data_IF_490509600008
#
_entry.id   IF_490509600008
#
_cell.length_a   1.000
_cell.length_b   1.000
_cell.length_c   1.000
_cell.angle_alpha   90.00
_cell.angle_beta   90.00
_cell.angle_gamma   90.00
#
_symmetry.space_group_name_H-M   'P 1'
#
loop_
_entity.id
_entity.type
_entity.pdbx_description
1 polymer ?
#
# COMPACT_ATOMS: atom_id res chain seq x y z
N UNK A 1 -26.27 1.13 18.22
CA UNK A 1 -25.51 2.03 17.58
C UNK A 1 -25.81 1.66 15.84
N UNK A 2 -26.40 2.30 15.34
CA UNK A 2 -25.93 2.33 13.36
C UNK A 2 -24.31 2.73 13.32
N UNK A 3 -23.18 2.16 13.43
CA UNK A 3 -22.45 2.27 12.85
C UNK A 3 -22.07 2.63 11.37
N UNK A 4 -22.24 4.36 10.95
CA UNK A 4 -22.13 4.57 9.64
C UNK A 4 -20.82 4.24 9.11
N UNK A 5 -20.00 3.30 9.15
CA UNK A 5 -18.99 2.48 8.74
C UNK A 5 -19.11 2.63 7.14
N UNK A 6 -18.62 3.01 6.62
CA UNK A 6 -18.96 2.53 4.78
C UNK A 6 -17.38 1.82 4.54
N UNK A 7 -17.57 0.52 4.07
CA UNK A 7 -16.05 -0.14 3.67
C UNK A 7 -16.06 0.06 2.29
N UNK A 8 -14.78 -0.15 1.67
CA UNK A 8 -14.48 -0.35 0.16
C UNK A 8 -13.31 -1.17 -0.07
N UNK A 9 -14.10 -2.38 -0.15
CA UNK A 9 -13.31 -3.83 -0.15
C UNK A 9 -12.95 -3.81 -1.87
N UNK A 10 -11.88 -3.94 -2.24
CA UNK A 10 -11.03 -3.91 -3.60
C UNK A 10 -10.62 -5.47 -3.74
N UNK A 11 -10.51 -6.36 -4.75
CA UNK A 11 -10.44 -7.46 -5.00
C UNK A 11 -9.71 -7.28 -6.62
N UNK A 12 -8.65 -7.41 -6.27
CA UNK A 12 -7.99 -7.84 -7.99
C UNK A 12 -7.43 -9.26 -8.34
N UNK A 13 -7.46 -9.70 -9.64
CA UNK A 13 -6.79 -10.96 -10.21
C UNK A 13 -5.75 -10.33 -11.13
N UNK A 14 -4.38 -10.36 -10.80
CA UNK A 14 -3.34 -9.91 -11.24
C UNK A 14 -2.49 -11.01 -11.94
N UNK A 15 -2.40 -11.03 -13.61
CA UNK A 15 -1.32 -12.18 -13.99
C UNK A 15 -0.04 -11.37 -13.64
N UNK A 16 1.06 -11.96 -13.44
CA UNK A 16 2.36 -11.31 -13.15
C UNK A 16 2.99 -12.28 -14.14
N UNK A 17 3.64 -12.06 -15.14
CA UNK A 17 4.73 -13.02 -15.85
C UNK A 17 6.14 -13.57 -14.83
N UNK A 18 7.18 -14.38 -15.74
CA UNK A 18 8.30 -14.99 -14.92
C UNK A 18 8.86 -13.77 -14.17
N UNK A 19 8.90 -13.45 -13.63
CA UNK A 19 9.41 -12.53 -12.66
C UNK A 19 9.62 -13.05 -11.03
N UNK A 20 10.76 -11.59 -10.36
CA UNK A 20 10.86 -11.82 -9.05
C UNK A 20 10.30 -10.57 -8.18
N UNK A 21 9.10 -10.34 -8.01
CA UNK A 21 8.51 -8.96 -7.99
C UNK A 21 8.78 -8.51 -6.23
N UNK A 22 9.00 -9.68 -5.67
CA UNK A 22 9.43 -9.43 -3.88
C UNK A 22 10.17 -10.24 -3.69
N UNK A 23 11.13 -10.18 -2.90
CA UNK A 23 12.13 -11.29 -2.74
C UNK A 23 12.27 -11.27 -1.21
N UNK A 24 13.48 -12.79 -0.40
CA UNK A 24 13.82 -12.47 0.45
C UNK A 24 14.84 -12.22 0.49
N UNK A 25 15.80 -12.77 1.46
CA UNK A 25 16.97 -12.74 2.14
C UNK A 25 18.12 -13.01 1.53
N UNK A 26 17.45 -14.47 0.66
CA UNK A 26 18.15 -15.53 -0.34
C UNK A 26 18.11 -14.74 -1.80
N UNK A 27 16.99 -13.99 -2.03
CA UNK A 27 17.11 -13.56 -3.78
C UNK A 27 16.03 -14.03 -3.89
N UNK A 28 15.56 -14.95 -3.29
CA UNK A 28 14.53 -16.18 -4.02
C UNK A 28 12.88 -15.33 -3.97
N UNK A 29 12.06 -15.66 -4.86
CA UNK A 29 10.54 -15.26 -4.69
C UNK A 29 9.98 -15.39 -3.35
N UNK A 30 8.89 -14.39 -2.73
CA UNK A 30 8.33 -15.00 -1.72
C UNK A 30 7.60 -15.75 -1.97
N UNK A 31 7.48 -16.93 -0.73
CA UNK A 31 6.15 -17.86 -1.09
C UNK A 31 5.72 -17.71 0.26
N UNK A 32 4.35 -18.53 0.03
CA UNK A 32 3.51 -18.85 1.35
C UNK A 32 2.80 -20.15 0.79
N UNK A 33 2.40 -21.11 2.22
CA UNK A 33 1.70 -22.20 2.22
C UNK A 33 -0.10 -21.74 2.27
N UNK A 34 -0.44 -22.52 1.08
CA UNK A 34 -2.19 -22.19 1.27
C UNK A 34 -2.89 -23.09 0.87
N UNK A 35 -4.10 -23.63 1.38
CA UNK A 35 -4.84 -25.05 0.90
C UNK A 35 -3.81 -25.82 0.99
N UNK A 36 -2.87 -26.19 1.83
CA UNK A 36 -1.61 -27.23 1.50
C UNK A 36 -0.72 -27.05 0.30
N UNK A 37 -0.71 -26.02 -0.44
CA UNK A 37 0.18 -26.22 -2.07
C UNK A 37 1.08 -24.48 -1.57
N UNK A 38 2.14 -24.69 -2.30
CA UNK A 38 3.27 -23.26 -1.94
C UNK A 38 2.48 -22.15 -3.18
N UNK A 39 2.22 -21.17 -2.82
CA UNK A 39 1.84 -20.18 -3.27
C UNK A 39 3.08 -19.06 -3.43
N UNK A 40 3.02 -18.14 -4.83
CA UNK A 40 3.53 -17.02 -4.78
C UNK A 40 3.04 -16.04 -3.77
N UNK A 41 3.76 -15.03 -3.33
CA UNK A 41 3.31 -14.63 -2.29
C UNK A 41 4.34 -12.92 -2.45
N UNK A 42 3.34 -11.97 -2.56
CA UNK A 42 4.09 -10.58 -2.64
C UNK A 42 3.28 -9.81 -1.09
N UNK A 43 4.25 -9.28 -0.45
CA UNK A 43 4.21 -8.94 0.64
C UNK A 43 3.54 -7.19 0.83
N UNK A 44 2.49 -6.98 1.48
CA UNK A 44 1.63 -6.19 1.51
C UNK A 44 2.62 -4.98 1.64
N UNK A 45 3.77 -4.69 2.05
CA UNK A 45 4.34 -3.78 2.65
C UNK A 45 5.25 -3.63 1.23
N UNK A 46 5.74 -4.21 -0.05
CA UNK A 46 5.89 -3.90 -1.29
C UNK A 46 4.77 -3.38 -1.67
N UNK A 47 3.63 -3.59 -1.86
CA UNK A 47 2.61 -3.24 -2.89
C UNK A 47 2.39 -1.51 -2.03
N UNK A 48 2.40 -1.69 -0.41
CA UNK A 48 2.07 0.17 -0.07
C UNK A 48 3.42 0.91 0.01
N UNK A 49 4.30 0.31 -0.70
CA UNK A 49 6.01 0.95 -1.13
C UNK A 49 4.81 1.99 -2.25
N UNK A 50 4.88 1.33 -3.36
CA UNK A 50 4.43 1.69 -4.71
C UNK A 50 3.35 2.42 -4.68
N UNK A 51 2.45 2.21 -3.76
CA UNK A 51 1.26 2.98 -4.04
C UNK A 51 1.76 4.66 -3.26
N UNK A 52 2.51 4.31 -2.14
CA UNK A 52 3.06 5.79 -1.74
C UNK A 52 3.91 6.47 -2.51
N UNK A 53 4.50 5.64 -3.79
CA UNK A 53 4.73 6.50 -4.05
C UNK A 53 4.03 7.19 -5.55
N UNK A 54 3.25 6.61 -5.85
CA UNK A 54 2.22 6.99 -6.47
C UNK A 54 1.50 8.39 -5.76
N UNK A 55 1.58 8.18 -4.90
CA UNK A 55 0.54 9.11 -3.98
C UNK A 55 1.39 10.47 -3.90
N UNK A 56 2.68 10.57 -4.42
CA UNK A 56 3.32 11.93 -4.43
C UNK A 56 3.12 12.22 -5.78
N UNK A 57 2.56 11.94 -7.22
CA UNK A 57 2.41 11.91 -8.09
C UNK A 57 0.91 12.60 -7.99
N UNK A 58 0.01 12.16 -7.16
CA UNK A 58 -1.57 12.31 -7.06
C UNK A 58 -1.70 13.33 -5.98
N UNK A 59 -0.97 13.70 -5.32
CA UNK A 59 -1.36 14.52 -3.75
C UNK A 59 -0.12 15.81 -4.04
N UNK A 60 -0.38 16.93 -3.10
CA UNK A 60 0.47 17.81 -3.14
C UNK A 60 1.40 17.60 -2.04
N UNK A 61 2.57 17.75 -1.82
CA UNK A 61 3.45 17.84 -0.87
C UNK A 61 3.23 17.84 0.76
N UNK A 62 2.16 18.66 0.93
CA UNK A 62 1.48 19.15 2.55
C UNK A 62 0.33 17.76 2.37
N UNK A 63 0.08 17.17 1.91
CA UNK A 63 -0.83 15.69 2.30
C UNK A 63 0.18 14.29 2.05
N UNK A 64 1.48 14.49 2.00
CA UNK A 64 2.14 12.94 1.91
C UNK A 64 3.30 13.40 3.26
N UNK A 65 2.86 12.15 4.13
CA UNK A 65 4.12 11.65 4.92
C UNK A 65 5.28 11.56 4.74
N UNK A 66 6.72 11.01 5.17
CA UNK A 66 7.72 11.19 5.52
C UNK A 66 8.16 9.81 6.15
N UNK A 67 8.65 8.84 5.91
CA UNK A 67 8.83 7.38 6.41
C UNK A 67 10.53 7.73 6.77
N UNK A 68 11.05 7.84 7.46
CA UNK A 68 12.80 8.69 7.92
C UNK A 68 13.29 8.44 8.75
N UNK A 69 14.19 7.87 9.45
CA UNK A 69 15.04 7.68 10.42
C UNK A 69 15.68 9.98 10.45
N UNK A 70 16.03 10.23 9.45
CA UNK A 70 16.73 11.57 9.21
C UNK A 70 15.81 12.63 9.44
N UNK A 71 14.19 12.55 10.82
CA UNK A 71 14.10 13.52 11.02
C UNK A 71 14.04 14.63 11.25
N UNK A 72 15.47 14.94 11.75
CA UNK A 72 15.98 15.96 12.43
C UNK A 72 16.29 16.92 11.49
N UNK A 73 16.66 16.49 10.37
CA UNK A 73 16.66 17.05 8.94
C UNK A 73 15.45 17.68 8.25
N UNK A 74 14.33 16.97 8.26
CA UNK A 74 13.16 17.25 7.92
C UNK A 74 12.76 18.68 8.75
N UNK A 75 12.79 18.52 9.91
CA UNK A 75 12.30 19.87 10.83
C UNK A 75 13.39 20.96 10.20
N UNK A 76 14.60 20.48 10.53
CA UNK A 76 15.73 21.46 10.16
C UNK A 76 15.55 22.62 9.05
N UNK A 77 15.25 21.46 8.43
CA UNK A 77 14.60 22.47 6.61
C UNK A 77 13.39 23.37 6.94
N UNK A 78 12.67 22.79 7.35
CA UNK A 78 11.51 23.50 7.42
C UNK A 78 11.37 25.14 8.64
N UNK A 79 12.24 24.36 9.71
CA UNK A 79 13.51 25.59 10.22
C UNK A 79 13.94 27.02 9.43
N UNK A 80 14.78 26.35 8.87
CA UNK A 80 15.41 26.98 7.89
C UNK A 80 14.89 28.15 6.65
N UNK A 81 13.78 27.50 6.54
CA UNK A 81 12.59 28.19 5.86
C UNK A 81 11.86 29.39 6.54
N UNK A 82 11.72 29.19 7.84
CA UNK A 82 10.85 30.32 8.76
C UNK A 82 12.27 31.19 9.39
N UNK A 83 13.23 30.43 9.50
CA UNK A 83 14.43 31.82 10.50
C UNK A 83 16.00 31.81 9.73
N UNK A 84 16.54 32.52 9.30
CA UNK A 84 18.03 32.16 9.28
C UNK A 84 18.91 32.75 10.65
N UNK A 85 18.42 32.95 11.79
CA UNK A 85 19.36 33.67 12.67
C UNK A 85 19.62 32.67 14.08
N UNK A 86 18.47 31.46 13.71
CA UNK A 86 18.72 30.47 14.83
C UNK A 86 19.68 29.32 14.42
N UNK A 87 19.83 27.93 15.01
CA UNK A 87 20.95 26.89 14.56
C UNK A 87 19.37 25.87 14.45
N UNK A 88 19.14 25.98 13.17
CA UNK A 88 18.16 24.79 12.84
C UNK A 88 18.52 23.54 12.90
N UNK A 89 19.57 22.81 13.14
CA UNK A 89 19.77 21.37 13.11
C UNK A 89 19.73 21.32 14.67
N UNK A 90 20.09 21.98 15.85
CA UNK A 90 19.97 22.01 17.10
C UNK A 90 18.57 22.08 17.51
N UNK A 91 18.09 23.56 17.03
CA UNK A 91 16.82 23.74 17.19
C UNK A 91 15.86 22.73 17.42
N UNK A 92 15.61 21.77 15.82
CA UNK A 92 15.19 20.28 15.38
C UNK A 92 15.31 19.35 16.60
N UNK A 93 16.72 19.42 16.75
CA UNK A 93 16.80 18.11 18.06
C UNK A 93 15.76 18.80 19.26
N UNK A 94 16.26 19.62 19.85
CA UNK A 94 15.54 19.85 20.85
C UNK A 94 13.79 19.88 20.52
N UNK A 95 13.37 20.04 19.84
CA UNK A 95 11.95 20.44 19.71
C UNK A 95 11.38 18.57 19.32
N UNK A 96 12.22 17.94 18.63
CA UNK A 96 11.92 15.94 18.19
C UNK A 96 12.09 15.63 19.68
N UNK A 97 12.92 16.06 20.70
CA UNK A 97 13.34 15.59 21.92
C UNK A 97 12.31 16.08 22.85
N UNK A 98 11.90 17.51 22.56
CA UNK A 98 10.55 17.47 23.24
C UNK A 98 8.91 17.27 23.23
N UNK A 99 9.28 16.62 22.07
CA UNK A 99 7.98 15.88 21.40
C UNK A 99 7.93 14.33 22.12
N UNK A 100 9.17 13.84 22.70
CA UNK A 100 9.36 12.59 23.44
C UNK A 100 10.10 11.94 22.52
N UNK A 101 10.88 12.30 21.15
CA UNK A 101 11.56 10.73 20.71
C UNK A 101 12.74 10.99 21.15
N UNK A 102 13.54 9.96 21.17
CA UNK A 102 14.86 9.41 21.23
C UNK A 102 15.53 9.50 19.86
N UNK A 103 16.67 10.79 19.75
CA UNK A 103 17.33 10.95 18.79
C UNK A 103 18.64 10.43 19.13
N UNK A 104 19.27 9.76 18.38
CA UNK A 104 21.08 9.42 18.61
C UNK A 104 21.84 10.49 18.61
N UNK A 105 21.70 11.19 17.12
CA UNK A 105 22.37 12.25 16.41
C UNK A 105 21.67 12.98 15.52
N UNK A 106 22.16 14.06 15.18
CA UNK A 106 21.13 14.50 13.66
C UNK A 106 21.62 13.81 12.72
N UNK A 107 22.60 13.15 12.31
CA UNK A 107 23.37 12.71 11.28
C UNK A 107 22.86 11.05 11.27
N UNK A 108 22.37 10.86 12.00
CA UNK A 108 22.01 8.86 12.53
C UNK A 108 19.93 9.25 12.36
N UNK A 109 19.75 9.94 13.08
CA UNK A 109 18.56 10.62 13.70
C UNK A 109 17.91 9.57 14.68
N UNK A 110 16.84 8.63 14.54
CA UNK A 110 15.92 8.26 15.79
C UNK A 110 16.58 6.61 15.27
N UNK A 111 16.43 5.47 15.97
CA UNK A 111 16.44 4.06 15.95
C UNK A 111 15.70 3.17 15.18
N UNK A 112 14.60 3.46 14.79
CA UNK A 112 13.21 3.33 14.10
C UNK A 112 13.18 4.04 12.88
N UNK A 113 12.52 3.56 11.76
CA UNK A 113 11.91 4.40 10.73
C UNK A 113 10.76 5.55 11.51
N UNK A 114 10.97 6.63 11.70
CA UNK A 114 9.19 7.30 11.85
C UNK A 114 8.52 8.19 11.11
N UNK A 115 7.37 8.33 11.37
CA UNK A 115 6.78 8.42 10.35
C UNK A 115 5.95 10.25 10.61
N UNK A 116 6.26 11.03 9.65
CA UNK A 116 6.04 12.18 10.02
C UNK A 116 5.17 13.08 8.81
N UNK A 117 4.50 13.83 9.11
CA UNK A 117 3.78 14.44 7.50
C UNK A 117 4.68 15.98 7.42
N UNK A 118 4.57 16.34 6.86
CA UNK A 118 5.08 17.51 6.56
C UNK A 118 4.37 18.65 6.69
N UNK A 119 3.61 18.82 7.61
CA UNK A 119 2.51 19.83 8.77
C UNK A 119 3.15 19.69 9.72
N UNK A 120 3.29 18.15 9.92
CA UNK A 120 3.98 17.96 11.45
C UNK A 120 5.33 18.67 11.64
N UNK A 121 6.04 18.90 11.08
CA UNK A 121 7.56 18.88 10.68
C UNK A 121 7.33 20.75 10.77
N UNK A 122 6.48 21.28 9.99
CA UNK A 122 5.98 22.70 9.82
C UNK A 122 5.91 23.05 11.39
N UNK A 123 4.86 22.27 11.95
CA UNK A 123 4.60 22.89 12.99
C UNK A 123 5.78 22.84 14.35
N UNK A 124 5.97 21.60 14.16
CA UNK A 124 7.63 21.46 15.46
C UNK A 124 8.17 22.71 14.64
N UNK A 125 8.59 23.07 13.71
CA UNK A 125 9.87 23.98 13.41
C UNK A 125 8.60 25.86 14.12
N UNK A 126 7.94 25.60 13.56
CA UNK A 126 7.03 27.04 14.48
C UNK A 126 7.55 27.35 15.42
N UNK A 127 7.29 25.95 16.81
CA UNK A 127 7.12 26.04 17.95
C UNK A 127 8.50 26.32 18.47
N UNK A 128 9.59 25.69 17.32
CA UNK A 128 10.94 25.66 17.77
C UNK A 128 11.27 27.53 17.74
N UNK A 129 10.57 27.97 16.60
CA UNK A 129 11.32 29.53 16.13
C UNK A 129 10.93 30.51 17.25
N UNK A 130 9.57 30.04 17.66
CA UNK A 130 8.73 31.30 18.76
C UNK A 130 9.62 30.59 19.93
N UNK A 131 10.28 29.59 20.20
CA UNK A 131 10.78 29.92 21.56
C UNK A 131 10.03 28.82 22.44
N UNK A 132 9.30 27.94 22.20
CA UNK A 132 8.40 27.32 22.92
C UNK A 132 8.59 26.34 24.20
N UNK A 133 8.65 26.74 25.03
CA UNK A 133 9.01 25.54 26.24
C UNK A 133 8.30 24.66 27.04
N UNK A 134 6.54 24.70 26.01
CA UNK A 134 6.07 23.71 26.63
C UNK A 134 6.59 22.60 25.76
N UNK A 135 6.84 21.35 26.40
CA UNK A 135 6.44 19.70 25.75
C UNK A 135 5.60 19.18 24.94
N UNK A 136 3.92 19.47 25.87
CA UNK A 136 3.04 19.33 25.55
C UNK A 136 2.62 19.72 23.86
N UNK A 137 3.01 21.00 23.77
CA UNK A 137 2.62 21.79 22.34
C UNK A 137 3.70 20.92 20.99
N UNK A 138 4.93 20.18 21.22
CA UNK A 138 5.31 19.94 20.74
C UNK A 138 5.00 18.49 20.26
N UNK A 139 4.48 17.78 21.37
CA UNK A 139 3.64 16.02 21.32
C UNK A 139 2.57 16.28 20.77
N UNK A 140 1.55 17.20 20.72
CA UNK A 140 0.42 17.66 20.55
C UNK A 140 0.54 18.44 18.40
N UNK A 141 1.88 18.53 18.35
CA UNK A 141 2.06 19.00 16.84
C UNK A 141 2.37 17.65 16.45
N UNK A 142 2.87 16.48 16.75
CA UNK A 142 2.67 15.07 16.50
C UNK A 142 1.63 14.25 16.20
N UNK A 143 0.65 15.04 16.82
CA UNK A 143 -0.84 14.39 17.21
C UNK A 143 -1.61 14.84 16.19
N UNK A 144 -1.79 15.89 15.93
CA UNK A 144 -2.46 16.77 14.85
C UNK A 144 -1.88 16.95 13.56
N UNK A 145 -3.30 16.80 12.27
CA UNK A 145 -2.68 16.84 10.87
C UNK A 145 -1.73 15.44 10.51
N UNK A 146 -2.16 14.22 10.80
CA UNK A 146 -1.40 13.41 10.17
C UNK A 146 -1.87 13.26 8.50
N UNK A 147 -0.91 13.27 7.40
CA UNK A 147 -0.91 12.72 6.28
C UNK A 147 -1.76 12.12 5.92
N UNK A 148 -2.25 11.89 4.73
CA UNK A 148 -2.90 11.02 3.97
C UNK A 148 -2.71 9.72 4.07
N UNK A 149 -1.36 9.43 3.66
CA UNK A 149 -0.47 8.03 3.59
C UNK A 149 -0.38 7.63 5.26
N UNK A 150 -0.34 8.42 5.99
CA UNK A 150 -0.33 7.75 7.36
C UNK A 150 -1.79 7.95 8.15
N UNK A 151 -2.08 8.29 7.92
CA UNK A 151 -3.47 7.92 7.97
C UNK A 151 -4.78 6.39 7.38
N UNK A 152 -4.15 6.31 5.99
CA UNK A 152 -4.23 5.22 5.15
C UNK A 152 -3.56 3.78 6.01
N UNK A 153 -2.22 3.92 6.37
CA UNK A 153 -1.86 2.93 6.80
C UNK A 153 -1.32 3.37 7.93
N UNK A 154 -1.49 3.92 8.95
CA UNK A 154 -1.23 4.00 10.44
C UNK A 154 0.60 4.50 10.44
N UNK A 155 0.64 4.72 11.86
CA UNK A 155 1.95 5.06 12.47
C UNK A 155 2.06 4.17 13.67
N UNK A 156 3.06 3.74 13.83
CA UNK A 156 3.67 2.75 15.39
C UNK A 156 4.64 3.56 15.37
N UNK A 157 4.88 3.73 16.95
CA UNK A 157 5.64 4.61 17.54
C UNK A 157 5.70 3.62 19.04
N UNK A 158 6.84 2.84 19.18
CA UNK A 158 7.19 1.53 19.83
C UNK A 158 7.45 2.42 21.53
N UNK A 159 8.42 3.10 21.82
CA UNK A 159 8.58 4.39 22.36
C UNK A 159 7.84 4.83 22.95
N UNK A 160 6.86 5.60 22.14
CA UNK A 160 5.46 6.05 22.66
C UNK A 160 4.08 6.04 22.24
N UNK A 161 3.45 5.01 22.58
CA UNK A 161 2.34 4.70 21.58
C UNK A 161 1.43 5.50 21.75
N UNK A 162 1.35 6.62 22.44
CA UNK A 162 0.13 7.90 22.31
C UNK A 162 0.06 8.62 21.34
N UNK A 163 1.74 8.66 19.92
CA UNK A 163 2.12 8.94 18.78
C UNK A 163 1.68 8.11 18.39
N UNK A 164 0.31 6.80 18.20
CA UNK A 164 0.09 5.93 17.28
C UNK A 164 -1.04 6.52 16.53
N UNK A 165 -1.32 5.88 14.97
CA UNK A 165 -2.02 6.46 14.34
C UNK A 165 -2.74 5.15 13.66
N UNK A 166 -3.95 4.64 14.13
CA UNK A 166 -4.67 3.95 13.90
C UNK A 166 -4.76 3.82 11.59
N UNK A 167 -4.75 2.64 11.32
CA UNK A 167 -5.01 2.53 9.97
C UNK A 167 -6.40 2.24 8.95
N UNK A 168 -6.83 3.10 8.79
CA UNK A 168 -8.11 3.27 7.57
C UNK A 168 -8.29 2.16 6.59
N UNK A 169 -7.21 1.74 6.45
CA UNK A 169 -6.72 0.76 5.42
C UNK A 169 -5.99 -0.29 5.82
N UNK A 170 -6.78 -1.45 4.97
CA UNK A 170 -5.99 -3.02 5.25
C UNK A 170 -5.79 -3.19 4.16
N UNK A 171 -4.38 -3.95 4.03
CA UNK A 171 -4.15 -4.61 2.77
C UNK A 171 -3.47 -5.66 2.71
N UNK A 172 -3.63 -6.91 2.04
CA UNK A 172 -3.16 -7.82 2.39
C UNK A 172 -2.11 -8.49 1.76
N UNK A 173 -1.60 -9.54 2.53
CA UNK A 173 -0.27 -9.97 1.25
C UNK A 173 -1.24 -10.95 0.25
N UNK A 174 -0.81 -10.31 -1.27
CA UNK A 174 -0.81 -11.08 -2.71
C UNK A 174 -0.80 -12.27 -2.40
N UNK A 175 -1.52 -13.30 -2.78
CA UNK A 175 -1.29 -14.74 -2.87
C UNK A 175 -1.53 -15.05 -4.20
N UNK A 176 -0.70 -16.42 -4.75
CA UNK A 176 -1.25 -16.98 -5.86
C UNK A 176 -2.67 -17.80 -5.95
N UNK A 177 -3.46 -17.79 -6.95
CA UNK A 177 -4.98 -18.80 -6.70
C UNK A 177 -4.74 -20.24 -7.40
N UNK A 178 -3.42 -20.24 -7.58
CA UNK A 178 -3.09 -21.34 -7.59
C UNK A 178 -1.43 -21.63 -7.45
N UNK A 179 -1.48 -23.32 -7.33
CA UNK A 179 0.02 -23.90 -6.66
C UNK A 179 0.87 -23.11 -7.69
N UNK A 180 2.48 -22.89 -7.33
CA UNK A 180 3.54 -22.03 -8.07
C UNK A 180 5.04 -22.64 -7.73
N UNK A 181 5.52 -23.08 -8.70
CA UNK A 181 6.87 -23.95 -8.88
C UNK A 181 8.20 -22.73 -9.09
N UNK A 182 8.94 -22.26 -7.88
CA UNK A 182 10.20 -21.99 -8.65
C UNK A 182 10.96 -22.09 -9.73
N UNK A 183 11.34 -21.72 -10.41
CA UNK A 183 12.27 -21.86 -11.60
C UNK A 183 13.74 -21.50 -11.52
N UNK A 184 14.77 -21.45 -11.41
CA UNK A 184 15.96 -20.96 -12.10
C UNK A 184 16.73 -20.44 -13.31
N UNK A 185 17.10 -19.33 -12.98
CA UNK A 185 17.67 -18.86 -14.55
C UNK A 185 19.05 -18.87 -14.25
N UNK A 186 20.19 -19.52 -14.94
CA UNK A 186 21.43 -19.36 -14.68
C UNK A 186 22.07 -18.84 -15.72
N UNK A 187 22.75 -17.33 -15.82
CA UNK A 187 23.09 -16.63 -16.63
C UNK A 187 24.75 -16.39 -15.94
N UNK A 188 25.25 -15.77 -16.84
CA UNK A 188 26.84 -15.77 -16.88
C UNK A 188 26.78 -13.85 -17.48
N UNK A 189 27.91 -13.11 -16.90
CA UNK A 189 28.36 -11.75 -17.49
C UNK A 189 29.45 -12.55 -18.03
N UNK A 190 29.93 -12.04 -19.44
CA UNK A 190 30.87 -11.79 -20.35
C UNK A 190 31.53 -10.72 -20.44
N UNK A 191 32.88 -10.85 -19.79
CA UNK A 191 33.77 -10.04 -19.94
C UNK A 191 34.78 -10.10 -21.49
N UNK A 192 34.23 -8.64 -22.06
CA UNK A 192 34.71 -8.65 -23.20
C UNK A 192 36.49 -8.14 -23.87
N UNK A 193 36.72 -7.78 -22.68
CA UNK A 193 38.61 -7.70 -22.52
C UNK A 193 39.16 -8.73 -22.10
N UNK A 194 38.42 -9.86 -22.20
CA UNK A 194 39.50 -11.73 -21.81
C UNK A 194 40.05 -11.97 -22.82
N UNK A 195 41.25 -12.37 -22.61
CA UNK A 195 42.01 -13.34 -23.48
C UNK A 195 41.55 -14.49 -24.14
N UNK A 196 42.27 -14.64 -25.18
CA UNK A 196 41.28 -15.33 -26.14
C UNK A 196 41.45 -17.14 -25.62
N UNK A 197 42.37 -17.59 -24.95
CA UNK A 197 42.58 -18.49 -23.83
C UNK A 197 41.35 -18.98 -22.69
N UNK A 198 40.31 -17.79 -22.80
CA UNK A 198 39.71 -17.94 -21.17
C UNK A 198 38.47 -18.05 -21.95
N UNK A 199 37.31 -18.59 -21.85
CA UNK A 199 36.09 -18.73 -22.22
C UNK A 199 35.04 -17.73 -21.65
N UNK A 200 35.49 -16.51 -21.51
CA UNK A 200 34.88 -15.23 -21.00
C UNK A 200 34.08 -14.96 -20.13
N UNK A 201 33.57 -16.13 -19.72
CA UNK A 201 32.81 -16.35 -18.38
C UNK A 201 33.09 -15.30 -17.21
N UNK A 202 33.18 -14.08 -16.95
CA UNK A 202 33.64 -13.43 -16.08
C UNK A 202 33.05 -13.25 -14.37
N UNK A 203 31.77 -13.64 -14.48
CA UNK A 203 30.75 -14.42 -13.05
C UNK A 203 29.46 -15.40 -13.93
N UNK A 204 29.07 -16.18 -12.65
CA UNK A 204 28.42 -17.24 -13.20
C UNK A 204 27.39 -16.75 -11.64
N UNK A 205 25.82 -17.01 -12.20
CA UNK A 205 24.86 -16.71 -11.06
C UNK A 205 23.58 -17.21 -11.29
N UNK A 206 22.64 -17.73 -10.47
CA UNK A 206 21.34 -18.15 -10.19
C UNK A 206 20.90 -17.10 -9.92
N UNK A 207 19.35 -16.56 -10.37
CA UNK A 207 18.03 -15.91 -9.94
C UNK A 207 16.82 -16.90 -9.82
N UNK A 208 16.36 -17.17 -8.99
CA UNK A 208 14.92 -17.77 -9.17
C UNK A 208 13.61 -16.58 -9.60
N UNK A 209 12.96 -17.29 -10.06
CA UNK A 209 11.66 -17.00 -10.59
C UNK A 209 10.13 -17.46 -10.88
N UNK A 210 9.19 -16.86 -10.79
CA UNK A 210 8.21 -17.32 -10.97
C UNK A 210 7.01 -17.05 -11.75
N UNK A 211 5.66 -17.86 -12.16
CA UNK A 211 5.04 -16.55 -12.94
C UNK A 211 3.50 -16.85 -11.92
N UNK A 212 2.58 -16.28 -12.00
CA UNK A 212 1.51 -16.22 -11.38
C UNK A 212 0.32 -15.57 -11.69
N UNK A 213 -0.79 -16.03 -11.42
CA UNK A 213 -1.96 -15.20 -11.20
C UNK A 213 -2.19 -14.71 -9.84
N UNK A 214 -1.90 -13.27 -9.64
CA UNK A 214 -2.01 -12.92 -8.06
C UNK A 214 -3.47 -12.75 -7.68
N UNK A 215 -4.06 -13.15 -6.19
CA UNK A 215 -5.23 -12.26 -6.11
C UNK A 215 -4.55 -11.52 -4.65
N UNK A 216 -4.99 -10.21 -5.25
CA UNK A 216 -4.96 -9.29 -4.18
C UNK A 216 -6.15 -8.44 -3.21
N UNK A 217 -5.93 -8.05 -2.01
CA UNK A 217 -7.28 -7.70 -1.83
C UNK A 217 -6.76 -6.42 -0.70
N UNK A 218 -7.60 -5.32 -0.62
CA UNK A 218 -7.65 -4.21 0.13
C UNK A 218 -8.88 -3.68 0.22
N UNK A 219 -8.78 -2.80 1.32
CA UNK A 219 -10.35 -2.39 2.14
C UNK A 219 -9.89 -0.94 3.25
N UNK A 220 -10.98 -0.25 2.42
CA UNK A 220 -10.64 1.16 3.34
C UNK A 220 -12.06 1.70 4.03
N UNK A 221 -11.53 1.90 5.53
CA UNK A 221 -13.03 1.96 6.05
C UNK A 221 -12.77 3.63 6.11
N UNK A 222 -13.98 4.11 5.22
CA UNK A 222 -14.05 5.85 5.01
C UNK A 222 -14.53 6.57 6.19
N UNK A 223 -15.24 5.82 7.01
CA UNK A 223 -15.70 6.44 8.68
C UNK A 223 -14.29 6.63 9.95
N UNK A 224 -13.22 6.17 9.24
CA UNK A 224 -11.71 6.38 9.93
C UNK A 224 -11.48 7.08 9.21
N UNK A 225 -11.47 7.30 7.87
CA UNK A 225 -10.77 8.86 7.23
C UNK A 225 -11.36 9.69 7.58
N UNK A 226 -12.90 9.79 7.80
CA UNK A 226 -13.41 11.05 8.10
C UNK A 226 -13.22 11.74 9.72
N UNK A 227 -12.50 10.88 10.42
CA UNK A 227 -12.09 11.35 11.67
C UNK A 227 -11.00 12.37 11.28
N UNK A 228 -10.03 12.55 10.37
CA UNK A 228 -9.10 13.52 10.41
C UNK A 228 -8.83 13.69 8.56
N UNK A 229 -9.93 13.63 7.76
CA UNK A 229 -10.11 14.47 6.32
C UNK A 229 -11.64 15.45 6.68
N UNK A 230 -11.41 16.39 5.97
CA UNK A 230 -12.75 17.10 5.72
C UNK A 230 -13.82 16.04 4.34
N UNK A 231 -15.09 16.42 4.39
CA UNK A 231 -16.14 15.39 3.64
C UNK A 231 -15.94 15.52 2.67
N UNK A 232 -14.90 16.54 1.74
CA UNK A 232 -14.96 16.98 0.44
C UNK A 232 -13.38 16.83 0.09
N UNK A 233 -12.36 16.01 1.26
CA UNK A 233 -11.72 15.18 1.05
C UNK A 233 -11.77 13.65 0.86
N UNK A 234 -13.01 13.09 1.26
CA UNK A 234 -12.72 11.82 1.75
C UNK A 234 -13.07 10.84 0.20
N UNK A 235 -13.72 11.73 -0.73
CA UNK A 235 -13.84 10.71 -2.19
C UNK A 235 -12.37 11.06 -2.86
N UNK A 236 -11.32 11.95 -2.86
CA UNK A 236 -10.55 12.11 -3.43
C UNK A 236 -9.48 11.11 -2.72
N UNK A 237 -9.49 10.79 -1.47
CA UNK A 237 -8.89 9.78 -0.50
C UNK A 237 -9.15 8.37 -0.87
N UNK A 238 -10.34 8.15 -1.68
CA UNK A 238 -10.72 6.60 -1.69
C UNK A 238 -10.09 6.28 -2.84
N UNK A 239 -10.52 7.43 -3.96
CA UNK A 239 -10.09 7.73 -5.45
C UNK A 239 -8.58 7.13 -5.33
N UNK A 240 -7.48 8.01 -4.72
CA UNK A 240 -6.04 7.98 -4.91
C UNK A 240 -5.55 6.78 -4.52
N UNK A 241 -6.39 5.98 -3.08
CA UNK A 241 -6.44 4.78 -2.40
C UNK A 241 -6.24 3.48 -3.62
N UNK A 242 -7.89 3.58 -4.33
CA UNK A 242 -8.32 2.72 -4.98
C UNK A 242 -7.37 2.61 -6.13
N UNK A 243 -6.77 3.79 -7.14
CA UNK A 243 -5.87 4.21 -8.13
C UNK A 243 -4.61 3.21 -7.68
N UNK A 244 -4.18 3.89 -6.76
CA UNK A 244 -3.00 3.44 -6.27
C UNK A 244 -3.28 1.87 -5.98
N UNK A 245 -4.05 1.16 -5.41
CA UNK A 245 -3.62 -0.48 -5.28
C UNK A 245 -4.04 -0.81 -6.62
N UNK A 246 -4.98 -0.47 -7.19
CA UNK A 246 -5.07 -1.19 -8.86
C UNK A 246 -3.78 -1.01 -9.08
N UNK A 247 -3.35 -0.11 -9.94
CA UNK A 247 -2.63 0.23 -11.07
C UNK A 247 -1.19 0.44 -10.49
N UNK A 248 -0.88 0.06 -9.59
CA UNK A 248 0.67 -0.10 -8.82
C UNK A 248 1.01 -1.16 -9.63
N UNK A 249 2.59 -1.59 -8.97
CA UNK A 249 3.23 -2.49 -8.98
C UNK A 249 4.20 -2.81 -8.48
N UNK A 250 5.12 -3.58 -7.59
CA UNK A 250 6.28 -3.88 -6.95
C UNK A 250 7.45 -3.84 -8.23
N UNK A 251 8.55 -2.84 -7.68
CA UNK A 251 9.19 -3.06 -8.78
C UNK A 251 10.63 -3.80 -8.82
N UNK A 252 10.77 -4.68 -7.88
CA UNK A 252 11.48 -5.94 -7.73
C UNK A 252 12.13 -6.17 -9.06
N UNK A 253 13.27 -6.23 -9.48
CA UNK A 253 14.18 -7.09 -10.51
C UNK A 253 13.03 -6.51 -11.75
N UNK A 254 12.45 -5.53 -11.78
CA UNK A 254 11.58 -5.35 -12.96
C UNK A 254 12.37 -4.79 -14.42
N UNK A 255 13.63 -4.08 -13.94
CA UNK A 255 14.60 -3.85 -15.59
C UNK A 255 15.24 -5.37 -15.96
N UNK A 256 15.14 -6.43 -15.02
CA UNK A 256 15.99 -7.36 -15.44
C UNK A 256 14.76 -8.53 -16.20
N UNK A 257 12.89 -8.00 -16.02
CA UNK A 257 12.47 -9.00 -16.10
C UNK A 257 11.02 -8.35 -17.50
N UNK A 258 11.31 -7.14 -16.84
CA UNK A 258 9.90 -6.35 -17.84
C UNK A 258 8.28 -6.61 -17.58
N UNK A 259 8.52 -6.80 -16.40
CA UNK A 259 7.10 -7.51 -15.45
C UNK A 259 5.88 -6.43 -15.30
N UNK A 260 5.72 -5.12 -15.88
CA UNK A 260 4.74 -4.55 -15.16
C UNK A 260 3.54 -5.01 -16.20
N UNK A 261 2.47 -5.35 -15.53
CA UNK A 261 1.28 -5.72 -16.44
C UNK A 261 -0.36 -4.79 -15.58
N UNK A 262 -0.73 -4.37 -15.88
CA UNK A 262 -1.77 -4.09 -15.54
C UNK A 262 -2.70 -5.40 -15.33
N UNK A 263 -4.13 -5.28 -14.03
CA UNK A 263 -5.16 -6.10 -13.41
C UNK A 263 -5.78 -6.61 -14.56
N UNK A 264 -6.16 -8.20 -14.69
CA UNK A 264 -6.99 -8.89 -15.56
C UNK A 264 -8.68 -8.80 -15.14
N UNK A 265 -8.76 -8.58 -13.58
CA UNK A 265 -9.76 -8.63 -12.86
C UNK A 265 -9.96 -7.61 -11.83
N UNK A 266 -11.32 -6.72 -11.66
CA UNK A 266 -11.20 -5.64 -10.76
C UNK A 266 -12.67 -6.05 -9.83
N UNK A 267 -13.12 -6.20 -9.19
CA UNK A 267 -14.20 -5.81 -8.15
C UNK A 267 -14.09 -5.01 -6.95
N UNK A 268 -15.20 -4.05 -7.38
CA UNK A 268 -15.13 -3.55 -6.04
C UNK A 268 -16.69 -3.45 -5.08
N UNK A 269 -16.66 -3.57 -3.86
CA UNK A 269 -17.76 -3.72 -3.25
C UNK A 269 -17.95 -2.76 -2.17
N UNK A 270 -18.80 -2.29 -1.68
CA UNK A 270 -18.69 -0.98 -1.23
C UNK A 270 -20.26 -1.26 0.08
N UNK A 271 -19.77 -1.86 1.49
CA UNK A 271 -20.43 -2.34 2.16
C UNK A 271 -20.74 -1.34 3.87
N UNK A 272 -21.46 -1.64 4.88
CA UNK A 272 -21.37 -1.27 6.04
C UNK A 272 -21.50 -2.06 6.82
N UNK A 273 -21.47 -2.97 7.13
CA UNK A 273 -21.11 -3.90 7.46
C UNK A 273 -20.23 -4.45 8.14
N UNK A 274 -19.23 -5.15 7.57
CA UNK A 274 -17.81 -5.76 7.64
C UNK A 274 -17.51 -5.78 6.22
N UNK A 275 -15.79 -5.15 6.38
CA UNK A 275 -15.19 -5.46 5.31
C UNK A 275 -14.78 -7.29 4.97
N UNK A 276 -14.87 -8.15 3.86
CA UNK A 276 -15.37 -8.93 3.81
C UNK A 276 -13.58 -9.35 2.62
N UNK A 277 -13.06 -10.24 2.85
CA UNK A 277 -12.12 -10.37 2.11
C UNK A 277 -12.51 -12.37 1.47
N UNK A 278 -12.48 -12.31 0.44
CA UNK A 278 -12.74 -13.50 -0.43
C UNK A 278 -11.61 -14.31 -0.31
N UNK A 279 -10.62 -14.87 -0.44
CA UNK A 279 -8.92 -15.40 -0.72
C UNK A 279 -9.50 -16.58 -0.05
N UNK A 280 -11.04 -16.56 0.55
CA UNK A 280 -11.66 -18.58 0.82
C UNK A 280 -11.58 -19.25 -0.89
N UNK A 281 -12.09 -18.48 -1.74
CA UNK A 281 -12.12 -18.64 -3.19
C UNK A 281 -10.64 -19.42 -3.44
N UNK A 282 -9.71 -19.64 -3.41
CA UNK A 282 -8.38 -20.23 -3.75
C UNK A 282 -8.18 -20.34 -2.91
N UNK A 283 -8.47 -21.19 -1.63
CA UNK A 283 -8.32 -21.88 -0.58
C UNK A 283 -7.51 -23.50 -1.30
N UNK A 284 -8.62 -24.27 -2.19
CA UNK A 284 -8.50 -25.03 -3.23
C UNK A 284 -7.70 -24.68 -3.49
N UNK A 285 -6.45 -24.71 -4.56
CA UNK A 285 -5.95 -24.14 -5.70
C UNK A 285 -6.52 -24.49 -6.86
N UNK A 286 -6.66 -23.24 -7.93
CA UNK A 286 -7.15 -23.35 -9.16
C UNK A 286 -6.16 -24.44 -9.91
N UNK A 287 -7.20 -24.97 -10.51
CA UNK A 287 -6.55 -26.32 -11.82
C UNK A 287 -6.40 -25.40 -13.37
N UNK A 288 -6.06 -25.27 -13.86
CA UNK A 288 -6.43 -25.07 -15.45
C UNK A 288 -5.66 -25.60 -16.41
N UNK A 289 -5.81 -25.98 -17.74
CA UNK A 289 -4.76 -26.39 -18.71
C UNK A 289 -4.83 -24.88 -20.15
N UNK A 290 -5.50 -24.12 -20.06
CA UNK A 290 -5.18 -22.90 -20.70
C UNK A 290 -5.63 -21.59 -20.38
N UNK A 291 -4.80 -21.56 -19.02
CA UNK A 291 -4.48 -20.47 -18.42
C UNK A 291 -4.86 -20.30 -17.06
N UNK A 292 -4.84 -19.53 -15.68
CA UNK A 292 -5.42 -19.56 -14.83
C UNK A 292 -6.37 -18.30 -14.18
N UNK A 293 -6.54 -17.39 -15.05
CA UNK A 293 -7.41 -15.98 -14.82
C UNK A 293 -8.51 -16.21 -15.10
N UNK A 294 -9.18 -16.89 -16.14
CA UNK A 294 -10.51 -17.31 -15.77
C UNK A 294 -11.16 -18.04 -15.21
N UNK A 295 -10.33 -19.24 -14.79
CA UNK A 295 -10.43 -20.59 -13.66
C UNK A 295 -10.77 -19.75 -12.52
N UNK A 296 -10.06 -18.45 -12.41
CA UNK A 296 -9.77 -17.79 -10.83
C UNK A 296 -10.70 -16.98 -10.67
N UNK A 297 -11.30 -15.97 -12.14
CA UNK A 297 -12.35 -15.19 -11.96
C UNK A 297 -13.97 -15.95 -11.21
N UNK A 298 -13.92 -17.26 -12.26
CA UNK A 298 -15.04 -18.36 -11.79
C UNK A 298 -15.18 -18.96 -10.28
N UNK A 299 -13.75 -19.62 -10.10
CA UNK A 299 -13.86 -19.55 -8.53
C UNK A 299 -13.77 -18.24 -7.82
N UNK A 300 -13.85 -17.42 -7.70
CA UNK A 300 -13.89 -15.91 -7.35
C UNK A 300 -15.62 -15.80 -7.05
N UNK A 301 -15.99 -16.06 -8.61
CA UNK A 301 -17.58 -15.81 -8.66
C UNK A 301 -18.69 -16.33 -7.47
N UNK A 302 -18.21 -17.69 -7.74
CA UNK A 302 -18.60 -18.73 -6.83
C UNK A 302 -18.89 -18.50 -5.46
N UNK A 303 -17.80 -18.34 -5.24
CA UNK A 303 -17.23 -17.98 -3.73
C UNK A 303 -18.07 -17.01 -3.37
N UNK A 304 -18.05 -15.93 -4.02
CA UNK A 304 -18.43 -14.40 -3.51
C UNK A 304 -20.39 -14.60 -3.68
N UNK A 305 -20.83 -15.23 -4.31
CA UNK A 305 -22.24 -15.68 -4.05
C UNK A 305 -22.54 -16.49 -3.12
N UNK A 306 -22.11 -17.80 -2.94
CA UNK A 306 -22.10 -18.74 -1.62
C UNK A 306 -21.62 -17.43 -0.18
N UNK A 307 -20.73 -16.54 -0.33
CA UNK A 307 -20.45 -15.97 0.71
C UNK A 307 -21.39 -15.07 1.39
N UNK A 308 -22.19 -14.19 0.24
CA UNK A 308 -23.34 -13.47 0.12
C UNK A 308 -24.52 -14.16 0.44
N UNK A 309 -24.55 -15.81 -0.19
CA UNK A 309 -25.73 -16.15 0.42
C UNK A 309 -25.79 -16.47 1.87
N UNK A 310 -24.69 -16.78 2.17
CA UNK A 310 -24.56 -18.42 3.45
C UNK A 310 -24.39 -17.21 4.85
N UNK A 311 -23.48 -16.04 4.89
CA UNK A 311 -22.46 -15.44 5.97
C UNK A 311 -23.01 -14.22 5.78
N UNK A 312 -23.11 -13.49 4.87
CA UNK A 312 -22.52 -12.07 4.70
C UNK A 312 -23.74 -11.25 3.81
N UNK A 313 -24.56 -10.05 3.84
CA UNK A 313 -25.37 -9.00 3.09
C UNK A 313 -24.32 -9.10 1.79
N UNK A 314 -25.28 -9.19 0.91
CA UNK A 314 -24.98 -8.31 -0.64
C UNK A 314 -24.46 -7.02 -0.44
N UNK A 315 -22.99 -6.29 -1.27
CA UNK A 315 -22.74 -5.34 -1.00
C UNK A 315 -24.32 -4.34 -1.56
N UNK A 316 -24.23 -3.33 -1.15
CA UNK A 316 -24.58 -1.95 -1.63
C UNK A 316 -24.22 -1.42 -2.88
N UNK A 317 -23.39 -1.39 -3.31
CA UNK A 317 -22.74 -1.31 -4.43
C UNK A 317 -21.47 -2.20 -4.80
N UNK A 318 -21.95 -2.62 -5.86
CA UNK A 318 -20.97 -3.61 -6.23
C UNK A 318 -20.22 -3.79 -8.25
N UNK A 319 -19.16 -2.77 -8.47
CA UNK A 319 -18.66 -2.56 -9.50
C UNK A 319 -17.70 -3.73 -10.15
N UNK A 320 -17.39 -3.70 -11.74
CA UNK A 320 -16.45 -4.81 -12.01
C UNK A 320 -15.85 -4.33 -13.18
N UNK A 321 -14.54 -4.42 -13.22
CA UNK A 321 -13.74 -4.59 -14.55
C UNK A 321 -13.38 -6.01 -14.73
N UNK A 322 -13.78 -6.60 -16.01
CA UNK A 322 -12.68 -7.84 -16.50
C UNK A 322 -12.54 -7.55 -17.80
N UNK A 323 -11.94 -9.09 -18.32
CA UNK A 323 -11.23 -9.40 -19.48
C UNK A 323 -12.59 -10.74 -19.34
N UNK A 324 -13.49 -11.06 -18.41
CA UNK A 324 -14.36 -12.21 -19.23
C UNK A 324 -15.65 -12.13 -18.37
N UNK A 325 -16.53 -12.15 -18.70
CA UNK A 325 -18.08 -12.29 -18.61
C UNK A 325 -18.75 -12.58 -17.23
N UNK A 326 -17.83 -13.88 -16.43
CA UNK A 326 -17.98 -14.25 -15.43
C UNK A 326 -18.77 -13.56 -14.36
N UNK A 327 -17.86 -12.37 -13.50
CA UNK A 327 -17.66 -11.19 -12.81
C UNK A 327 -19.24 -10.71 -13.34
N UNK A 328 -20.02 -10.44 -14.36
CA UNK A 328 -21.04 -10.05 -14.51
C UNK A 328 -22.19 -10.37 -13.95
N UNK A 329 -22.15 -11.32 -13.43
CA UNK A 329 -23.09 -12.49 -12.83
C UNK A 329 -23.45 -11.62 -11.32
N UNK A 330 -22.40 -10.71 -10.75
CA UNK A 330 -22.21 -10.53 -9.29
C UNK A 330 -22.33 -9.24 -9.23
N UNK A 331 -21.90 -8.11 -10.43
CA UNK A 331 -21.51 -6.61 -10.42
C UNK A 331 -22.31 -5.86 -11.91
N UNK A 332 -22.10 -4.64 -11.65
CA UNK A 332 -21.82 -3.98 -13.16
C UNK A 332 -20.64 -4.09 -13.43
N UNK A 333 -20.78 -4.86 -15.09
CA UNK A 333 -19.59 -4.30 -15.45
C UNK A 333 -18.69 -3.01 -16.53
N UNK A 334 -17.82 -2.38 -16.24
CA UNK A 334 -17.45 -1.02 -16.66
C UNK A 334 -15.90 -1.08 -17.18
N UNK A 335 -15.87 0.00 -17.51
CA UNK A 335 -14.25 0.47 -18.00
C UNK A 335 -13.25 0.78 -16.09
N UNK A 336 -12.42 0.76 -16.22
CA UNK A 336 -11.65 1.25 -14.47
C UNK A 336 -11.96 3.00 -14.22
N UNK A 337 -11.90 3.59 -15.49
CA UNK A 337 -11.81 4.96 -15.22
C UNK A 337 -13.24 5.49 -14.46
N UNK A 338 -14.24 4.71 -15.29
CA UNK A 338 -15.68 4.68 -14.62
C UNK A 338 -16.29 3.84 -13.58
N UNK A 339 -15.51 3.08 -12.86
CA UNK A 339 -15.47 2.07 -11.99
C UNK A 339 -14.87 3.40 -10.55
N UNK A 340 -13.70 4.17 -11.02
CA UNK A 340 -13.52 4.55 -9.86
C UNK A 340 -14.04 6.05 -9.82
N UNK A 341 -15.07 6.43 -10.65
CA UNK A 341 -15.60 7.95 -10.66
C UNK A 341 -17.21 7.60 -9.95
N UNK A 342 -17.63 6.27 -10.41
CA UNK A 342 -18.89 5.57 -9.70
C UNK A 342 -18.00 5.70 -7.86
N UNK A 343 -17.24 4.76 -7.66
CA UNK A 343 -16.45 4.62 -6.38
C UNK A 343 -16.58 5.92 -5.61
N UNK A 344 -16.00 7.17 -6.14
CA UNK A 344 -15.96 8.32 -5.62
C UNK A 344 -17.06 8.87 -5.50
N UNK A 345 -18.02 8.66 -6.34
CA UNK A 345 -19.60 9.66 -6.59
C UNK A 345 -20.47 9.47 -5.31
N UNK A 346 -19.70 7.74 -4.98
CA UNK A 346 -20.63 7.18 -4.24
C UNK A 346 -20.43 7.78 -2.72
N UNK A 347 -19.31 8.09 -2.52
CA UNK A 347 -18.43 8.18 -1.25
C UNK A 347 -18.61 9.93 -0.84
N UNK A 348 -19.18 10.87 -1.62
CA UNK A 348 -19.57 11.66 -2.13
C UNK A 348 -20.58 11.95 -1.38
N UNK A 349 -21.70 11.23 -2.04
CA UNK A 349 -22.62 11.40 -1.94
C UNK A 349 -23.65 10.50 -0.46
N UNK A 350 -22.45 9.94 0.00
CA UNK A 350 -22.97 8.86 1.43
C UNK A 350 -22.33 9.37 2.49
N UNK A 351 -21.33 10.49 2.50
CA UNK A 351 -20.56 11.40 3.42
C UNK A 351 -20.96 12.51 3.92
N UNK A 352 -21.23 12.70 2.30
CA UNK A 352 -21.41 14.41 2.85
C UNK A 352 -22.87 14.70 2.91
N UNK A 353 -23.79 13.94 3.32
CA UNK A 353 -25.00 13.80 3.95
C UNK A 353 -24.93 13.87 5.91
N UNK A 354 -23.93 13.69 6.25
CA UNK A 354 -23.47 13.43 7.62
C UNK A 354 -23.36 14.32 8.33
N UNK A 355 -24.09 16.04 8.14
CA UNK A 355 -23.63 16.75 8.97
C UNK A 355 -25.35 16.69 9.86
#
# INVERSE_FOLDING_TARGET
MKNNNLYIDLHVLQTVPPSCVNRDDTGSPKTAVYGGVTRARVSSQAWKHEMRKLFSEMLTEAELGYRTKRIVGLVADEISKLSTDINAEKSATDALTKAGLKIKSADKGTDALFFMSRAQAAELARLAVEGESDAKKYKEALKTTPSLDMVLFGRMVADDPSLNFDAAAQVAHAISTHEVRNEYDYFTAVDDCSPEDNAGAGHLGTVEFNSSTLYRYATVNVGELAKWLAADELDKAVRCFAEAFICTMPTGKQNTFANRTLPDMVYAAVRRDQPVNLVGAFERPVKSSGGYVESSENAFCDYAKEVYRLFAPKPELSLGVSRHDKLGEICELMPLSELLDRITAYVSDNCAAGE
#
